data_IF_641223846680
#
_entry.id   IF_641223846680
#
_cell.length_a   1.000
_cell.length_b   1.000
_cell.length_c   1.000
_cell.angle_alpha   90.00
_cell.angle_beta   90.00
_cell.angle_gamma   90.00
#
_symmetry.space_group_name_H-M   'P 1'
#
loop_
_entity.id
_entity.type
_entity.pdbx_description
1 polymer ?
#
# COMPACT_ATOMS: atom_id res chain seq x y z
N UNK A 1 -14.60 5.56 -26.13
CA UNK A 1 -13.82 5.53 -24.70
C UNK A 1 -14.42 5.37 -24.22
N UNK A 2 -15.41 5.63 -23.30
CA UNK A 2 -16.62 4.98 -22.23
C UNK A 2 -16.14 3.18 -22.23
N UNK A 3 -17.26 2.97 -23.82
CA UNK A 3 -16.54 0.96 -23.94
C UNK A 3 -15.43 0.99 -24.10
N UNK A 4 -14.55 1.59 -24.35
CA UNK A 4 -13.16 1.08 -23.97
C UNK A 4 -12.39 1.23 -22.53
N UNK A 5 -12.80 1.96 -21.94
CA UNK A 5 -12.37 2.24 -20.38
C UNK A 5 -13.17 1.38 -19.60
N UNK A 6 -14.41 0.47 -19.92
CA UNK A 6 -15.32 -0.95 -19.47
C UNK A 6 -14.32 -2.49 -19.73
N UNK A 7 -13.95 -2.05 -21.29
CA UNK A 7 -13.03 -3.54 -21.37
C UNK A 7 -11.62 -2.83 -20.93
N UNK A 8 -10.78 -2.46 -20.23
CA UNK A 8 -9.56 -1.84 -19.37
C UNK A 8 -9.78 -2.43 -18.22
N UNK A 9 -10.72 -1.99 -17.33
CA UNK A 9 -11.13 -2.57 -16.06
C UNK A 9 -11.48 -3.60 -16.11
N UNK A 10 -12.40 -4.29 -17.28
CA UNK A 10 -12.58 -5.58 -17.01
C UNK A 10 -10.92 -6.83 -17.18
N UNK A 11 -10.22 -6.25 -17.98
CA UNK A 11 -8.71 -6.41 -19.06
C UNK A 11 -7.96 -6.57 -17.02
N UNK A 12 -7.77 -5.83 -16.67
CA UNK A 12 -6.82 -5.00 -15.81
C UNK A 12 -6.83 -6.05 -14.47
N UNK A 13 -7.19 -6.65 -13.60
CA UNK A 13 -7.48 -7.71 -13.23
C UNK A 13 -6.65 -8.71 -13.03
N UNK A 14 -7.41 -9.57 -14.50
CA UNK A 14 -6.69 -10.82 -15.18
C UNK A 14 -5.64 -10.36 -15.32
N UNK A 15 -5.30 -9.40 -16.31
CA UNK A 15 -3.55 -9.06 -16.48
C UNK A 15 -2.98 -8.65 -15.51
N UNK A 16 -3.18 -8.51 -14.52
CA UNK A 16 -2.27 -8.16 -13.23
C UNK A 16 -2.34 -9.28 -11.93
N UNK A 17 -2.96 -10.11 -11.93
CA UNK A 17 -3.33 -11.69 -11.82
C UNK A 17 -2.16 -12.72 -12.45
N UNK A 18 -2.18 -12.57 -14.10
CA UNK A 18 -1.38 -12.83 -14.95
C UNK A 18 0.29 -12.45 -14.58
N UNK A 19 0.16 -11.53 -14.26
CA UNK A 19 1.92 -10.91 -14.59
C UNK A 19 2.43 -11.39 -12.79
N UNK A 20 1.66 -11.60 -11.81
CA UNK A 20 1.83 -11.27 -10.42
C UNK A 20 2.19 -13.20 -10.71
N UNK A 21 1.14 -14.36 -11.39
CA UNK A 21 1.65 -15.19 -11.27
C UNK A 21 2.67 -15.61 -12.30
N UNK A 22 3.31 -14.97 -13.28
CA UNK A 22 4.25 -14.73 -14.14
C UNK A 22 5.38 -14.58 -12.83
N UNK A 23 5.69 -13.34 -12.81
CA UNK A 23 6.67 -12.88 -11.92
C UNK A 23 6.92 -14.08 -10.27
N UNK A 24 5.63 -14.42 -10.00
CA UNK A 24 5.78 -15.35 -8.58
C UNK A 24 6.34 -16.61 -9.44
N UNK A 25 6.30 -17.17 -10.46
CA UNK A 25 6.91 -18.61 -11.51
C UNK A 25 8.62 -17.92 -11.22
N UNK A 26 8.60 -16.82 -12.02
CA UNK A 26 9.92 -16.22 -12.80
C UNK A 26 10.83 -16.69 -10.90
N UNK A 27 10.18 -15.49 -10.32
CA UNK A 27 11.05 -14.84 -9.44
C UNK A 27 11.47 -16.08 -8.21
N UNK A 28 10.44 -16.99 -7.97
CA UNK A 28 10.47 -17.94 -7.06
C UNK A 28 11.52 -19.40 -7.63
N UNK A 29 11.65 -19.25 -9.26
CA UNK A 29 12.44 -19.91 -9.97
C UNK A 29 14.23 -19.27 -9.50
N UNK A 30 14.33 -18.22 -9.71
CA UNK A 30 15.29 -17.79 -10.61
C UNK A 30 16.14 -17.04 -9.09
N UNK A 31 15.67 -16.57 -7.66
CA UNK A 31 16.24 -16.07 -6.80
C UNK A 31 16.41 -16.95 -5.56
N UNK A 32 15.60 -18.29 -5.57
CA UNK A 32 15.64 -18.70 -4.48
C UNK A 32 15.50 -19.96 -5.02
N UNK A 33 16.12 -20.80 -5.69
CA UNK A 33 16.62 -21.96 -6.34
C UNK A 33 18.46 -21.66 -5.99
N UNK A 34 18.70 -20.13 -6.35
CA UNK A 34 20.68 -20.23 -7.10
C UNK A 34 21.11 -20.23 -5.78
N UNK A 35 20.76 -19.23 -4.91
CA UNK A 35 20.92 -19.14 -3.37
C UNK A 35 20.98 -20.48 -2.22
N UNK A 36 20.06 -21.16 -2.22
CA UNK A 36 19.57 -22.37 -1.88
C UNK A 36 20.24 -23.74 -1.97
N UNK A 37 20.42 -23.46 -3.37
CA UNK A 37 21.13 -24.93 -3.68
C UNK A 37 22.70 -24.38 -3.61
N UNK A 38 23.00 -23.04 -3.85
CA UNK A 38 24.19 -22.23 -3.69
C UNK A 38 25.38 -22.76 -1.97
N UNK A 39 24.30 -21.94 -1.38
CA UNK A 39 24.00 -22.46 0.32
C UNK A 39 24.47 -23.56 0.74
N UNK A 40 24.19 -24.50 0.17
CA UNK A 40 24.02 -26.14 0.46
C UNK A 40 24.97 -26.74 0.01
N UNK A 41 25.55 -26.53 -1.07
CA UNK A 41 26.33 -26.81 -1.68
C UNK A 41 27.90 -26.39 -0.83
N UNK A 42 28.11 -25.25 -0.93
CA UNK A 42 28.89 -24.95 0.03
C UNK A 42 29.04 -25.70 1.32
N UNK A 43 27.94 -25.44 1.87
CA UNK A 43 27.68 -26.46 3.53
C UNK A 43 28.36 -27.71 3.15
N UNK A 44 28.31 -28.27 2.08
CA UNK A 44 28.73 -29.70 1.80
C UNK A 44 30.30 -29.20 1.67
N UNK A 45 30.98 -28.63 1.06
CA UNK A 45 32.40 -28.72 0.42
C UNK A 45 33.35 -28.02 2.18
N UNK A 46 32.43 -27.66 2.73
CA UNK A 46 32.93 -26.87 4.44
C UNK A 46 33.23 -28.06 4.99
N UNK A 47 32.07 -29.22 4.91
CA UNK A 47 31.82 -30.40 6.03
C UNK A 47 33.29 -31.30 5.52
N UNK A 48 33.14 -31.25 3.80
CA UNK A 48 34.32 -32.18 3.54
C UNK A 48 35.83 -31.71 3.40
N UNK A 49 36.00 -30.23 3.87
CA UNK A 49 37.06 -29.45 4.12
C UNK A 49 37.42 -30.06 5.50
N UNK A 50 36.49 -29.70 6.04
CA UNK A 50 36.52 -30.05 8.18
C UNK A 50 37.06 -31.30 8.40
N UNK A 51 36.50 -32.56 7.83
CA UNK A 51 37.29 -33.69 7.61
C UNK A 51 38.36 -34.01 7.14
N UNK A 52 38.75 -33.54 6.04
CA UNK A 52 40.42 -33.86 5.95
C UNK A 52 40.99 -32.86 7.00
N UNK A 53 40.72 -31.65 7.16
CA UNK A 53 41.39 -31.21 8.59
C UNK A 53 41.56 -32.37 9.78
N UNK A 54 40.56 -32.68 10.15
CA UNK A 54 40.89 -33.52 11.51
C UNK A 54 40.92 -35.05 11.13
N UNK A 55 41.04 -35.29 9.75
CA UNK A 55 41.99 -36.79 9.41
C UNK A 55 43.78 -36.34 9.54
N UNK A 56 43.89 -35.12 9.07
CA UNK A 56 45.09 -34.74 9.14
C UNK A 56 45.47 -34.51 10.30
N UNK A 57 44.80 -34.20 11.63
CA UNK A 57 45.17 -34.02 13.06
C UNK A 57 45.53 -35.49 13.57
N UNK A 58 44.06 -36.30 13.11
CA UNK A 58 44.59 -38.02 13.37
C UNK A 58 45.81 -38.75 12.95
N UNK A 59 46.67 -37.77 11.62
CA UNK A 59 47.55 -38.55 11.19
C UNK A 59 49.06 -38.16 11.90
N UNK A 60 49.07 -36.72 12.27
CA UNK A 60 50.04 -36.15 12.80
C UNK A 60 49.80 -36.89 14.58
N UNK A 61 49.14 -37.12 15.04
CA UNK A 61 49.14 -37.42 16.44
C UNK A 61 49.71 -39.22 15.84
N UNK A 62 49.33 -39.88 15.41
CA UNK A 62 49.70 -41.02 15.22
C UNK A 62 51.53 -41.05 14.29
N UNK A 63 51.84 -39.70 13.57
CA UNK A 63 52.91 -39.86 13.07
C UNK A 63 54.18 -39.32 14.01
N UNK A 64 54.04 -38.26 15.24
CA UNK A 64 54.78 -38.68 16.44
C UNK A 64 55.11 -39.79 17.11
N UNK A 65 53.71 -40.68 17.27
CA UNK A 65 54.44 -42.02 17.97
C UNK A 65 55.34 -42.66 17.41
N UNK A 66 55.76 -42.66 15.98
CA UNK A 66 56.69 -43.55 15.26
C UNK A 66 57.86 -42.90 14.91
N UNK A 67 58.16 -41.58 15.49
CA UNK A 67 59.52 -40.81 15.53
C UNK A 67 60.24 -41.10 16.52
N UNK A 68 60.27 -41.67 17.64
CA UNK A 68 61.06 -41.44 18.88
C UNK A 68 62.02 -42.91 18.77
N UNK A 69 62.45 -42.81 17.73
CA UNK A 69 64.04 -44.03 17.62
C UNK A 69 65.78 -42.72 17.47
N UNK A 70 66.16 -42.48 18.67
CA UNK A 70 67.42 -42.48 18.64
C UNK A 70 67.73 -41.14 19.83
N UNK A 71 67.90 -41.33 21.18
CA UNK A 71 68.64 -40.66 21.75
C UNK A 71 69.41 -41.77 22.92
N UNK A 72 70.55 -41.95 23.06
CA UNK A 72 71.22 -42.51 24.48
C UNK A 72 71.34 -41.59 25.20
N UNK A 73 70.55 -41.66 26.49
CA UNK A 73 70.16 -41.12 27.72
C UNK A 73 70.04 -41.94 28.53
N UNK A 74 70.75 -42.13 29.66
CA UNK A 74 70.48 -43.36 30.65
C UNK A 74 70.08 -42.40 31.76
N UNK A 75 68.78 -41.72 31.94
CA UNK A 75 67.92 -41.73 32.93
C UNK A 75 66.24 -41.67 33.08
N UNK A 76 65.86 -41.88 33.71
CA UNK A 76 64.47 -41.34 34.53
C UNK A 76 63.44 -42.41 34.04
N UNK A 77 63.51 -43.43 33.90
CA UNK A 77 62.34 -44.73 33.65
C UNK A 77 60.85 -44.63 33.99
N UNK A 78 60.66 -43.61 34.82
CA UNK A 78 59.23 -43.30 35.42
C UNK A 78 58.40 -42.30 34.92
N UNK A 79 58.54 -41.42 33.89
CA UNK A 79 57.58 -40.69 33.37
C UNK A 79 57.15 -41.13 31.79
N UNK A 80 57.01 -42.36 31.17
CA UNK A 80 56.98 -42.95 30.43
C UNK A 80 55.48 -44.01 29.97
N UNK A 81 54.63 -43.51 31.40
CA UNK A 81 54.11 -44.67 31.67
C UNK A 81 52.59 -43.40 31.31
N UNK A 82 52.78 -42.54 32.01
CA UNK A 82 51.74 -41.45 31.64
C UNK A 82 51.48 -41.08 30.98
N UNK A 83 52.45 -40.73 29.74
CA UNK A 83 52.58 -40.20 28.70
C UNK A 83 51.61 -40.47 28.07
N UNK A 84 52.00 -42.37 27.57
CA UNK A 84 51.13 -43.00 26.83
C UNK A 84 49.65 -42.92 26.95
N UNK A 85 49.32 -42.66 27.88
CA UNK A 85 47.40 -42.59 28.31
C UNK A 85 47.77 -41.39 27.71
N UNK A 86 47.98 -40.04 27.99
CA UNK A 86 47.30 -39.16 27.45
C UNK A 86 47.75 -38.96 25.72
N UNK A 87 48.61 -39.36 25.34
CA UNK A 87 47.94 -39.70 23.92
C UNK A 87 47.55 -40.46 23.10
N UNK A 88 46.66 -41.66 23.59
CA UNK A 88 45.54 -42.53 23.55
C UNK A 88 44.33 -41.95 23.58
N UNK A 89 44.39 -41.19 24.70
CA UNK A 89 43.09 -40.14 24.82
C UNK A 89 42.75 -38.89 24.09
N UNK A 90 44.11 -38.40 23.75
CA UNK A 90 43.73 -37.19 22.47
C UNK A 90 44.06 -37.91 21.03
N UNK A 91 44.13 -39.12 21.04
CA UNK A 91 43.74 -39.92 19.42
C UNK A 91 42.45 -40.48 19.53
N UNK A 92 41.89 -40.51 20.51
CA UNK A 92 40.41 -40.69 20.75
C UNK A 92 39.54 -39.84 20.37
N UNK A 93 39.88 -38.91 21.43
CA UNK A 93 39.41 -37.31 20.75
C UNK A 93 39.27 -36.60 19.57
N UNK A 94 40.36 -37.05 19.09
CA UNK A 94 40.75 -36.69 17.42
C UNK A 94 39.82 -37.53 16.81
N UNK A 95 39.27 -38.82 17.02
CA UNK A 95 38.67 -39.70 16.45
C UNK A 95 37.38 -39.28 16.60
N UNK A 96 36.82 -38.50 17.47
CA UNK A 96 35.42 -38.26 17.62
C UNK A 96 35.01 -37.23 17.17
N UNK A 97 36.41 -35.89 17.23
CA UNK A 97 36.04 -34.90 16.04
C UNK A 97 35.69 -35.71 14.78
N UNK A 98 36.42 -36.56 13.80
CA UNK A 98 36.18 -37.31 12.67
C UNK A 98 34.87 -37.41 12.73
N UNK A 99 34.10 -38.18 13.60
CA UNK A 99 32.68 -38.90 13.88
C UNK A 99 32.06 -37.65 13.91
N UNK A 100 32.18 -36.83 14.39
CA UNK A 100 31.43 -35.56 14.39
C UNK A 100 31.24 -34.64 13.28
N UNK A 101 32.19 -34.74 12.22
CA UNK A 101 32.34 -34.03 10.98
C UNK A 101 31.79 -34.93 10.24
N UNK A 102 31.95 -36.26 10.20
CA UNK A 102 31.30 -36.80 9.21
C UNK A 102 29.65 -37.04 9.51
N UNK A 103 29.36 -36.69 10.46
CA UNK A 103 27.99 -36.64 10.67
C UNK A 103 27.39 -35.23 10.37
N UNK A 104 27.78 -33.75 10.27
CA UNK A 104 28.04 -32.75 9.64
C UNK A 104 27.46 -32.92 7.99
N UNK A 105 28.98 -33.24 7.62
CA UNK A 105 28.94 -33.82 6.18
C UNK A 105 26.98 -34.84 5.49
N UNK A 106 27.02 -35.68 6.30
CA UNK A 106 25.79 -36.47 6.39
C UNK A 106 24.87 -35.59 6.02
N UNK A 107 24.20 -34.71 7.05
CA UNK A 107 23.62 -33.75 7.19
C UNK A 107 23.62 -32.52 6.15
N UNK A 108 24.72 -32.18 5.76
CA UNK A 108 24.75 -31.01 4.62
C UNK A 108 24.38 -31.82 3.30
N UNK A 109 24.85 -32.96 2.85
CA UNK A 109 24.15 -33.63 1.72
C UNK A 109 22.49 -33.71 2.13
N UNK A 110 22.07 -34.58 3.03
CA UNK A 110 20.52 -34.21 3.30
C UNK A 110 19.94 -33.29 2.65
N UNK A 111 20.58 -32.02 3.36
CA UNK A 111 19.55 -30.74 3.01
C UNK A 111 20.14 -30.48 1.38
N UNK A 112 21.06 -30.60 0.57
CA UNK A 112 21.25 -30.08 -0.27
C UNK A 112 20.47 -31.53 -1.27
N UNK A 113 20.30 -32.50 -1.13
CA UNK A 113 19.31 -33.13 -1.69
C UNK A 113 17.83 -32.76 -1.59
N UNK A 114 16.64 -32.03 -0.44
CA UNK A 114 16.24 -31.57 -0.27
C UNK A 114 16.14 -30.17 -1.07
N UNK A 115 17.10 -29.23 -0.85
CA UNK A 115 16.97 -28.32 -1.82
C UNK A 115 17.12 -28.53 -3.62
N UNK A 116 17.60 -29.44 -3.82
CA UNK A 116 17.99 -30.21 -5.23
C UNK A 116 16.46 -30.55 -5.63
N UNK A 117 15.57 -31.21 -4.64
CA UNK A 117 14.37 -31.87 -4.90
C UNK A 117 12.99 -30.34 -4.96
N UNK A 118 13.11 -29.66 -3.99
CA UNK A 118 12.48 -28.62 -4.15
C UNK A 118 12.48 -27.65 -5.46
N UNK A 119 13.78 -27.46 -5.79
CA UNK A 119 14.26 -26.75 -6.89
C UNK A 119 13.48 -27.39 -8.46
N UNK A 120 13.90 -28.26 -8.21
CA UNK A 120 13.13 -29.76 -9.52
C UNK A 120 11.88 -29.26 -9.74
N UNK A 121 10.68 -29.60 -7.98
CA UNK A 121 9.35 -29.15 -8.39
C UNK A 121 8.71 -27.51 -8.92
N UNK A 122 9.68 -26.77 -8.16
CA UNK A 122 9.65 -25.41 -8.86
C UNK A 122 10.01 -25.49 -10.50
N UNK A 123 10.67 -25.87 -10.66
CA UNK A 123 11.56 -25.97 -12.54
C UNK A 123 9.90 -26.79 -13.18
N UNK A 124 9.56 -27.66 -12.10
CA UNK A 124 8.50 -28.31 -13.25
C UNK A 124 6.90 -27.43 -13.56
N UNK A 125 7.11 -26.42 -11.99
CA UNK A 125 5.86 -25.80 -11.75
C UNK A 125 6.13 -24.41 -12.88
N UNK A 126 7.00 -24.10 -13.07
CA UNK A 126 7.41 -23.02 -14.13
C UNK A 126 7.33 -23.23 -15.28
N UNK A 127 7.94 -24.77 -15.61
CA UNK A 127 7.55 -25.35 -17.02
C UNK A 127 5.80 -25.54 -17.40
N UNK A 128 5.32 -26.17 -16.18
CA UNK A 128 3.95 -26.20 -16.46
C UNK A 128 2.73 -25.23 -16.78
N UNK A 129 3.09 -23.97 -16.13
CA UNK A 129 2.84 -22.55 -16.72
C UNK A 129 3.50 -22.19 -17.47
N UNK A 130 4.59 -22.14 -18.28
CA UNK A 130 5.10 -22.05 -19.85
C UNK A 130 4.45 -22.76 -20.36
N UNK A 131 4.04 -24.31 -20.46
CA UNK A 131 2.58 -24.61 -21.14
C UNK A 131 1.02 -24.39 -21.59
N UNK A 132 1.02 -23.90 -20.17
CA UNK A 132 -0.19 -23.09 -20.13
C UNK A 132 -0.31 -21.51 -21.07
N UNK A 133 0.79 -21.23 -20.99
CA UNK A 133 0.91 -19.83 -21.36
C UNK A 133 1.96 -19.80 -22.27
N UNK A 134 1.88 -20.39 -23.64
CA UNK A 134 2.80 -20.15 -24.93
C UNK A 134 3.46 -18.97 -25.04
N UNK A 135 2.59 -17.86 -24.59
CA UNK A 135 3.43 -16.36 -24.84
C UNK A 135 5.06 -16.45 -24.17
N UNK A 136 5.46 -15.57 -25.12
CA UNK A 136 6.72 -15.42 -24.24
C UNK A 136 6.92 -14.49 -23.18
N UNK A 137 7.76 -14.79 -22.10
CA UNK A 137 7.75 -13.70 -21.03
C UNK A 137 7.92 -11.99 -21.86
N UNK A 138 8.85 -12.23 -22.67
CA UNK A 138 8.42 -10.94 -23.73
C UNK A 138 7.35 -10.10 -24.38
N UNK A 139 6.29 -11.26 -25.00
CA UNK A 139 5.43 -10.99 -25.05
C UNK A 139 3.91 -10.60 -24.13
N UNK A 140 4.24 -11.14 -23.39
CA UNK A 140 3.18 -10.81 -21.86
C UNK A 140 3.86 -9.69 -21.57
N UNK A 141 4.77 -9.50 -21.18
CA UNK A 141 5.67 -8.14 -20.75
C UNK A 141 5.15 -7.11 -21.64
N UNK A 142 5.21 -7.55 -23.16
CA UNK A 142 5.13 -6.24 -24.18
C UNK A 142 3.32 -5.85 -23.82
N UNK A 143 2.41 -7.35 -24.05
CA UNK A 143 1.18 -6.62 -23.52
C UNK A 143 0.40 -6.12 -22.12
N UNK A 144 1.61 -6.38 -21.25
CA UNK A 144 1.18 -5.40 -20.15
C UNK A 144 1.77 -3.84 -20.38
N UNK A 145 2.79 -3.39 -21.14
CA UNK A 145 3.04 -2.59 -21.27
C UNK A 145 1.87 -1.60 -22.11
N UNK A 146 0.95 -2.51 -23.37
CA UNK A 146 0.57 -2.17 -24.05
C UNK A 146 -0.74 -1.69 -23.18
N UNK A 147 -1.08 -2.47 -22.11
CA UNK A 147 -2.46 -1.75 -21.92
C UNK A 147 -2.68 -1.14 -20.59
N UNK A 148 -1.28 -0.88 -20.08
CA UNK A 148 -1.15 -0.27 -18.88
C UNK A 148 -0.62 1.13 -19.67
N UNK A 149 -0.15 1.53 -20.91
CA UNK A 149 -0.30 2.49 -21.96
C UNK A 149 -1.99 3.20 -22.38
N UNK A 150 -2.68 2.41 -22.48
CA UNK A 150 -3.96 2.87 -22.92
C UNK A 150 -4.01 3.50 -21.35
N UNK A 151 -4.26 3.10 -19.79
CA UNK A 151 -4.76 3.91 -19.10
C UNK A 151 -3.31 4.75 -18.52
N UNK A 152 -2.66 4.82 -18.92
CA UNK A 152 -1.97 5.98 -18.76
C UNK A 152 -2.38 7.28 -19.63
N UNK A 153 -2.28 6.95 -20.59
CA UNK A 153 -3.02 7.70 -22.12
C UNK A 153 -4.15 8.24 -21.82
N UNK A 154 -5.36 6.99 -21.37
CA UNK A 154 -6.53 7.93 -20.32
C UNK A 154 -6.74 8.96 -19.47
N UNK A 155 -5.72 8.19 -18.59
CA UNK A 155 -5.37 9.78 -17.16
C UNK A 155 -4.49 10.93 -18.09
N UNK A 156 -3.60 10.78 -18.72
CA UNK A 156 -3.16 11.23 -19.30
C UNK A 156 -4.14 12.90 -19.89
N UNK A 157 -5.16 11.66 -20.92
CA UNK A 157 -5.76 12.70 -21.68
C UNK A 157 -7.11 13.49 -21.02
N UNK A 158 -7.90 12.55 -20.14
CA UNK A 158 -8.46 13.09 -18.95
C UNK A 158 -7.97 14.24 -18.51
N UNK A 159 -7.08 13.99 -17.31
CA UNK A 159 -6.67 14.96 -15.84
C UNK A 159 -5.36 16.07 -16.64
N UNK A 160 -4.80 15.74 -17.50
CA UNK A 160 -3.38 16.20 -17.32
C UNK A 160 -3.77 17.10 -18.73
N UNK A 161 -4.11 16.89 -19.83
CA UNK A 161 -4.09 17.32 -20.43
C UNK A 161 -4.89 19.00 -20.63
N UNK A 162 -5.45 20.16 -21.03
CA UNK A 162 -6.00 21.07 -20.56
C UNK A 162 -7.53 21.22 -21.18
N UNK A 163 -7.75 20.43 -22.10
CA UNK A 163 -9.07 20.01 -23.04
C UNK A 163 -9.59 18.73 -22.28
N UNK A 164 -8.77 18.35 -21.11
CA UNK A 164 -9.03 17.17 -20.64
C UNK A 164 -10.77 17.19 -19.94
N UNK A 165 -12.20 16.53 -20.21
CA UNK A 165 -13.05 16.45 -19.20
C UNK A 165 -12.94 16.73 -17.73
N UNK A 166 -11.44 16.12 -17.08
CA UNK A 166 -11.32 16.28 -15.63
C UNK A 166 -10.50 17.22 -15.24
N UNK A 167 -9.77 17.62 -16.23
CA UNK A 167 -8.62 18.83 -15.93
C UNK A 167 -8.67 19.74 -14.67
N UNK A 168 -10.07 20.18 -14.92
CA UNK A 168 -9.97 21.88 -14.35
C UNK A 168 -10.48 21.16 -12.97
N UNK A 169 -11.16 19.93 -12.82
CA UNK A 169 -11.82 19.41 -11.44
C UNK A 169 -10.31 18.70 -10.59
N UNK A 170 -9.51 18.26 -11.38
CA UNK A 170 -7.97 18.28 -10.74
C UNK A 170 -7.33 19.08 -10.38
N UNK A 171 -7.44 20.44 -11.14
CA UNK A 171 -6.67 21.33 -10.63
C UNK A 171 -6.77 22.31 -9.60
N UNK A 172 -8.50 22.20 -9.48
CA UNK A 172 -9.24 22.78 -8.03
C UNK A 172 -8.78 21.91 -6.80
N UNK A 173 -8.44 20.28 -7.28
CA UNK A 173 -8.30 19.44 -6.37
C UNK A 173 -6.67 20.31 -5.70
N UNK A 174 -6.03 20.21 -6.96
CA UNK A 174 -4.78 20.84 -6.44
C UNK A 174 -4.49 21.87 -5.69
N UNK A 175 -5.19 23.33 -5.79
CA UNK A 175 -5.31 24.54 -5.04
C UNK A 175 -6.11 23.79 -3.52
N UNK A 176 -6.87 23.24 -3.67
CA UNK A 176 -7.23 22.38 -2.08
C UNK A 176 -6.07 21.89 -1.51
N UNK A 177 -5.74 20.82 -2.39
CA UNK A 177 -4.30 20.20 -1.31
C UNK A 177 -2.68 21.04 -1.47
N UNK A 178 -2.97 22.43 -1.75
CA UNK A 178 -1.74 23.06 -1.75
C UNK A 178 -2.33 24.64 -0.64
N UNK A 179 -3.49 25.39 -1.28
CA UNK A 179 -3.65 26.65 -0.76
C UNK A 179 -4.18 25.99 0.22
N UNK A 180 -5.57 25.50 0.25
CA UNK A 180 -6.46 25.66 1.42
C UNK A 180 -5.79 24.19 2.84
N UNK A 181 -4.52 23.79 2.11
CA UNK A 181 -4.22 22.63 3.33
C UNK A 181 -3.08 23.10 4.27
N UNK A 182 -3.45 23.28 5.82
CA UNK A 182 -2.58 24.03 6.42
C UNK A 182 -1.97 22.86 6.52
N UNK A 183 -1.61 21.68 6.20
CA UNK A 183 -0.24 20.75 6.82
C UNK A 183 0.83 20.43 5.54
N UNK A 184 0.06 21.28 4.23
CA UNK A 184 0.81 21.44 3.58
C UNK A 184 1.59 23.02 3.62
N UNK A 185 1.23 24.37 4.37
CA UNK A 185 1.47 25.50 4.59
C UNK A 185 2.66 25.45 5.60
N UNK A 186 2.43 24.60 6.28
CA UNK A 186 3.28 23.97 7.83
C UNK A 186 5.06 23.80 6.42
N UNK A 187 5.94 24.79 6.80
CA UNK A 187 6.74 24.96 6.73
C UNK A 187 7.41 25.71 5.70
N UNK A 188 6.42 26.64 5.08
CA UNK A 188 6.61 27.21 3.95
C UNK A 188 6.73 28.72 4.37
N UNK A 189 7.05 29.15 5.00
CA UNK A 189 7.52 30.63 5.53
C UNK A 189 8.71 31.42 4.82
N UNK A 190 9.33 30.50 4.10
CA UNK A 190 10.86 30.81 2.95
C UNK A 190 9.81 31.20 1.49
N UNK A 191 8.96 30.53 1.06
CA UNK A 191 8.34 29.82 -0.02
C UNK A 191 6.76 30.48 -0.49
N UNK A 192 6.89 31.71 0.34
CA UNK A 192 6.12 32.60 0.41
C UNK A 192 5.36 33.06 -1.17
N UNK A 193 6.00 33.44 -1.80
CA UNK A 193 5.45 33.84 -3.42
C UNK A 193 5.47 32.24 -4.40
N UNK A 194 5.53 31.36 -3.70
CA UNK A 194 5.33 29.28 -4.05
C UNK A 194 4.35 29.24 -4.04
N UNK A 195 3.76 29.66 -2.86
CA UNK A 195 2.05 29.68 -2.49
C UNK A 195 0.92 30.88 -2.92
N UNK A 196 1.76 31.68 -3.55
CA UNK A 196 1.11 33.09 -4.25
C UNK A 196 0.92 32.72 -5.74
N UNK A 197 1.81 31.86 -6.18
CA UNK A 197 1.49 31.59 -7.53
C UNK A 197 0.21 30.50 -7.67
N UNK A 198 -0.19 29.80 -6.34
CA UNK A 198 -0.71 28.81 -6.89
C UNK A 198 -2.41 29.52 -6.63
N UNK A 199 -2.40 30.59 -6.30
CA UNK A 199 -3.91 31.54 -6.33
C UNK A 199 -4.55 30.99 -7.66
N UNK A 200 -3.49 31.49 -8.60
CA UNK A 200 -3.68 31.12 -10.27
C UNK A 200 -4.80 30.14 -10.51
N UNK A 201 -4.52 29.02 -9.68
CA UNK A 201 -5.53 27.66 -9.73
C UNK A 201 -6.89 27.82 -9.35
N UNK A 202 -7.37 28.89 -8.45
CA UNK A 202 -8.78 29.46 -8.01
C UNK A 202 -9.48 29.80 -9.01
N UNK A 203 -9.22 30.28 -10.22
CA UNK A 203 -9.95 29.91 -11.82
C UNK A 203 -10.61 29.11 -12.29
N UNK A 204 -9.90 27.44 -11.88
CA UNK A 204 -10.06 26.50 -12.17
C UNK A 204 -11.81 26.09 -11.75
N UNK A 205 -11.73 26.50 -10.37
CA UNK A 205 -13.62 26.59 -10.29
C UNK A 205 -14.37 27.19 -10.72
N UNK A 206 -14.03 27.99 -11.40
CA UNK A 206 -14.91 28.65 -12.77
C UNK A 206 -15.99 29.80 -11.91
N UNK A 207 -15.64 30.01 -10.68
CA UNK A 207 -16.65 31.67 -10.08
C UNK A 207 -16.34 32.81 -10.23
N UNK A 208 -16.88 33.47 -10.80
CA UNK A 208 -16.65 35.17 -11.23
C UNK A 208 -16.30 35.84 -9.84
N UNK A 209 -16.20 35.70 -9.07
CA UNK A 209 -16.09 36.10 -7.58
C UNK A 209 -14.74 35.94 -7.71
N UNK A 210 -13.87 34.93 -8.11
CA UNK A 210 -12.06 34.55 -7.77
C UNK A 210 -11.68 35.20 -8.56
N UNK A 211 -11.63 36.05 -9.15
CA UNK A 211 -11.20 36.90 -10.48
C UNK A 211 -10.71 38.40 -9.83
N UNK A 212 -9.33 38.95 -10.33
CA UNK A 212 -9.38 40.00 -10.27
C UNK A 212 -9.04 40.64 -9.17
N UNK A 213 -9.46 41.11 -8.03
CA UNK A 213 -9.21 42.24 -7.14
C UNK A 213 -9.44 41.15 -5.74
N UNK A 214 -10.14 40.08 -5.98
CA UNK A 214 -10.29 39.27 -5.11
C UNK A 214 -8.73 37.98 -4.54
N UNK A 215 -8.07 38.00 -5.61
CA UNK A 215 -6.75 37.15 -5.93
C UNK A 215 -5.60 38.27 -5.39
N UNK A 216 -5.83 39.87 -5.34
CA UNK A 216 -4.90 40.20 -4.47
C UNK A 216 -5.22 40.51 -2.89
N UNK A 217 -6.35 40.64 -2.65
CA UNK A 217 -6.69 40.61 -1.56
C UNK A 217 -6.01 38.94 -0.79
N UNK A 218 -6.33 37.84 -1.61
CA UNK A 218 -6.50 36.90 -0.47
C UNK A 218 -4.48 36.40 -0.67
N UNK A 219 -3.65 37.21 -1.70
CA UNK A 219 -2.65 37.30 -1.64
C UNK A 219 -1.87 37.67 -0.53
N UNK A 220 -2.71 38.96 -0.03
CA UNK A 220 -2.12 39.98 1.38
C UNK A 220 -2.37 39.42 2.40
N UNK A 221 -3.41 37.81 2.39
CA UNK A 221 -3.24 37.24 3.64
C UNK A 221 -2.62 35.63 3.59
N UNK A 222 -2.15 35.42 2.88
CA UNK A 222 -1.04 34.40 2.62
C UNK A 222 0.11 34.31 3.59
N UNK A 223 0.53 35.51 4.11
CA UNK A 223 1.54 35.23 4.64
C UNK A 223 1.26 35.16 5.93
N UNK A 224 0.45 35.70 6.54
CA UNK A 224 -0.28 35.32 7.96
C UNK A 224 -1.00 33.87 8.02
N UNK A 225 -1.68 33.47 6.97
CA UNK A 225 -1.54 32.10 7.09
C UNK A 225 -1.13 31.17 7.32
N UNK A 226 0.17 31.46 6.68
CA UNK A 226 1.60 30.34 6.73
C UNK A 226 2.27 30.78 8.20
N UNK A 227 1.75 31.76 8.49
CA UNK A 227 2.49 32.02 9.88
C UNK A 227 1.18 31.20 11.09
N UNK A 228 0.08 31.63 11.17
CA UNK A 228 -0.84 30.83 11.42
C UNK A 228 -0.73 29.28 11.67
N UNK A 229 -0.62 28.48 9.99
CA UNK A 229 -0.34 27.07 9.92
C UNK A 229 0.94 26.40 10.91
N UNK A 230 1.92 27.52 10.69
CA UNK A 230 3.01 26.84 12.04
C UNK A 230 3.26 27.56 12.95
N UNK A 231 2.11 28.16 13.78
CA UNK A 231 2.03 28.16 15.01
C UNK A 231 1.38 27.01 15.60
N UNK A 232 2.33 26.44 16.67
CA UNK A 232 1.58 25.47 17.26
C UNK A 232 1.05 25.46 18.64
N UNK A 233 0.69 26.77 18.65
CA UNK A 233 -0.86 26.86 20.09
C UNK A 233 -1.98 27.88 19.31
N UNK A 234 -1.92 27.16 18.26
CA UNK A 234 -3.40 27.64 17.29
C UNK A 234 -3.95 26.33 16.73
N UNK A 235 -3.43 25.09 16.78
CA UNK A 235 -3.92 23.80 16.60
C UNK A 235 -2.86 22.47 16.96
N UNK A 236 -3.34 22.04 17.93
CA UNK A 236 -2.41 20.82 18.09
C UNK A 236 -3.01 19.53 17.46
N UNK A 237 -2.40 19.45 16.39
CA UNK A 237 -2.49 18.66 15.09
C UNK A 237 -1.95 16.82 15.88
N UNK A 238 -1.57 16.79 16.61
CA UNK A 238 -1.28 15.29 17.43
C UNK A 238 -2.16 15.41 18.81
N UNK A 239 -2.38 16.48 19.11
CA UNK A 239 -3.40 16.10 20.99
C UNK A 239 -4.51 16.00 20.31
N UNK A 240 -5.49 16.58 19.40
CA UNK A 240 -6.71 16.48 18.96
C UNK A 240 -7.28 15.02 18.94
N UNK A 241 -8.35 15.37 19.35
CA UNK A 241 -9.14 13.61 19.72
C UNK A 241 -9.46 12.80 18.45
N UNK A 242 -9.41 11.55 18.10
CA UNK A 242 -9.56 10.98 17.12
C UNK A 242 -11.15 11.09 16.95
N UNK A 243 -11.72 11.46 15.59
CA UNK A 243 -12.89 11.51 15.24
C UNK A 243 -13.62 10.19 15.49
N UNK A 244 -14.83 10.01 16.11
CA UNK A 244 -15.98 8.73 16.22
C UNK A 244 -15.34 7.67 14.56
N UNK A 245 -16.09 8.78 13.81
CA UNK A 245 -15.64 7.96 12.83
C UNK A 245 -14.73 6.82 12.03
N UNK A 246 -12.96 7.69 12.29
CA UNK A 246 -11.93 7.14 12.56
C UNK A 246 -11.39 6.09 13.46
N UNK A 247 -12.47 6.23 14.62
CA UNK A 247 -12.28 5.33 15.47
C UNK A 247 -13.37 4.04 15.26
N UNK A 248 -13.87 4.27 14.73
CA UNK A 248 -15.29 2.86 14.20
C UNK A 248 -14.25 2.86 13.09
N UNK A 249 -13.94 2.59 12.37
CA UNK A 249 -12.63 2.52 11.56
C UNK A 249 -11.58 1.91 11.70
N UNK A 250 -11.02 2.35 13.07
CA UNK A 250 -9.87 1.55 13.30
C UNK A 250 -10.38 0.62 13.87
N UNK A 251 -11.23 0.20 14.71
CA UNK A 251 -11.93 -0.54 15.38
C UNK A 251 -12.10 -2.22 14.66
N UNK A 252 -12.88 -1.56 13.11
CA UNK A 252 -13.16 -2.69 12.10
C UNK A 252 -11.87 -3.16 11.18
N UNK A 253 -10.97 -2.18 11.70
CA UNK A 253 -9.47 -2.76 10.98
C UNK A 253 -8.73 -3.90 11.72
N UNK A 254 -8.98 -3.47 13.22
CA UNK A 254 -8.58 -4.06 14.13
C UNK A 254 -9.16 -5.88 14.43
N UNK A 255 -10.63 -5.51 14.16
CA UNK A 255 -10.98 -6.85 14.29
C UNK A 255 -11.19 -7.74 13.10
N UNK A 256 -10.26 -7.47 11.82
CA UNK A 256 -9.83 -7.93 11.10
C UNK A 256 -8.55 -8.36 10.67
N UNK A 257 -7.42 -7.60 10.87
CA UNK A 257 -6.18 -7.94 10.74
C UNK A 257 -5.85 -8.10 12.24
N UNK A 258 -6.50 -8.12 13.34
CA UNK A 258 -5.58 -8.32 14.85
C UNK A 258 -5.12 -6.91 15.38
N UNK A 259 -4.92 -6.97 16.45
CA UNK A 259 -4.32 -5.52 16.68
C UNK A 259 -2.99 -5.12 16.70
N UNK A 260 -2.00 -5.69 16.39
CA UNK A 260 -0.72 -5.60 16.02
C UNK A 260 -0.79 -5.11 14.74
N UNK A 261 -0.98 -5.20 13.78
CA UNK A 261 -1.30 -4.84 12.05
C UNK A 261 -1.50 -3.82 12.37
N UNK A 262 -2.55 -3.05 12.75
CA UNK A 262 -3.30 -2.10 12.86
C UNK A 262 -2.55 -1.08 12.64
N UNK A 263 -2.20 0.31 11.60
CA UNK A 263 -1.74 1.11 11.83
C UNK A 263 -2.69 2.58 12.30
N UNK A 264 -2.34 3.11 13.58
CA UNK A 264 -3.11 3.89 14.17
C UNK A 264 -2.60 5.50 14.11
N UNK A 265 -1.66 5.40 12.37
CA UNK A 265 -1.16 6.84 12.33
C UNK A 265 -2.86 7.26 11.43
N UNK A 266 -3.01 8.83 12.05
CA UNK A 266 -4.61 9.51 11.44
C UNK A 266 -4.03 10.29 10.30
N UNK A 267 -2.94 10.31 10.04
CA UNK A 267 -2.03 10.63 8.71
C UNK A 267 -2.52 9.66 7.53
N UNK A 268 -2.33 8.56 7.77
CA UNK A 268 -2.94 7.26 6.45
C UNK A 268 -4.27 6.92 6.76
N UNK A 269 -5.34 8.16 7.40
CA UNK A 269 -6.73 7.72 6.94
C UNK A 269 -7.17 9.99 6.68
N UNK A 270 -7.45 9.49 5.41
CA UNK A 270 -7.64 10.53 4.61
C UNK A 270 -9.12 11.57 5.15
N UNK A 271 -9.93 10.28 5.73
CA UNK A 271 -11.14 11.13 6.52
C UNK A 271 -10.82 11.55 7.64
N UNK A 272 -9.75 11.30 8.39
CA UNK A 272 -8.93 12.11 9.71
C UNK A 272 -8.62 12.85 9.36
N UNK A 273 -7.99 12.61 8.03
CA UNK A 273 -6.63 14.27 7.68
C UNK A 273 -7.64 15.31 7.67
N UNK A 274 -8.63 15.13 6.60
CA UNK A 274 -10.02 16.08 5.84
C UNK A 274 -10.62 16.49 7.26
N UNK A 275 -10.83 15.41 8.20
CA UNK A 275 -11.58 15.98 9.65
C UNK A 275 -10.83 16.99 10.42
N UNK A 276 -9.29 16.29 10.72
CA UNK A 276 -8.38 18.07 11.44
C UNK A 276 -8.52 18.91 10.46
N UNK A 277 -8.06 19.04 9.19
CA UNK A 277 -7.92 20.13 8.34
C UNK A 277 -9.00 21.28 8.40
N UNK A 278 -10.44 20.63 8.50
CA UNK A 278 -11.46 21.32 8.55
C UNK A 278 -11.78 21.77 10.19
N UNK A 279 -11.46 21.19 11.03
CA UNK A 279 -11.38 21.82 12.46
C UNK A 279 -10.52 23.06 12.84
N UNK A 280 -9.17 22.86 11.74
CA UNK A 280 -8.21 23.76 11.74
C UNK A 280 -8.89 25.25 11.16
N UNK A 281 -9.57 25.14 10.48
CA UNK A 281 -10.41 26.01 9.22
C UNK A 281 -11.52 26.66 9.97
N UNK A 282 -12.31 25.97 11.35
CA UNK A 282 -13.40 26.28 11.60
C UNK A 282 -13.45 27.69 12.35
N UNK A 283 -12.89 27.94 12.97
CA UNK A 283 -12.37 29.30 13.61
C UNK A 283 -12.14 30.12 12.81
N UNK A 284 -11.98 30.35 11.94
CA UNK A 284 -11.88 31.37 10.82
C UNK A 284 -12.88 31.26 10.25
N UNK A 285 -13.77 29.72 9.30
CA UNK A 285 -15.03 30.12 8.78
C UNK A 285 -16.40 30.13 9.71
N UNK A 286 -16.09 29.55 10.93
CA UNK A 286 -17.86 29.67 11.57
C UNK A 286 -17.82 31.04 13.05
N UNK A 287 -16.61 30.87 13.46
CA UNK A 287 -16.59 32.38 15.03
C UNK A 287 -16.35 33.68 14.35
N UNK A 288 -16.12 33.88 12.98
CA UNK A 288 -16.35 35.15 12.29
C UNK A 288 -15.09 35.81 12.58
N UNK A 289 -14.01 35.32 12.08
CA UNK A 289 -12.78 36.12 12.53
C UNK A 289 -12.07 36.94 11.31
N UNK A 290 -12.51 38.16 11.12
CA UNK A 290 -12.05 39.16 10.65
C UNK A 290 -10.69 39.20 10.14
N UNK A 291 -10.13 38.70 10.53
CA UNK A 291 -8.79 38.51 10.10
C UNK A 291 -7.82 38.01 8.36
N UNK A 292 -8.82 37.14 8.63
CA UNK A 292 -8.77 36.45 7.21
C UNK A 292 -10.28 36.62 5.95
N UNK A 293 -10.80 38.04 5.60
CA UNK A 293 -11.79 37.86 4.84
C UNK A 293 -11.97 37.31 3.58
N UNK A 294 -11.28 37.38 2.57
CA UNK A 294 -10.85 36.52 1.46
C UNK A 294 -10.73 35.50 1.28
N UNK A 295 -9.73 34.48 2.50
CA UNK A 295 -9.81 33.51 2.70
C UNK A 295 -11.04 32.52 3.42
N UNK A 296 -11.27 33.33 4.29
CA UNK A 296 -13.03 32.80 4.79
C UNK A 296 -13.98 33.17 3.51
N UNK A 297 -14.22 33.92 2.57
CA UNK A 297 -15.28 33.73 1.53
C UNK A 297 -14.38 32.60 0.85
N UNK A 298 -13.31 32.58 -0.03
CA UNK A 298 -13.02 31.66 -0.61
C UNK A 298 -13.84 29.87 0.23
N UNK A 299 -12.90 29.60 1.48
CA UNK A 299 -13.65 28.54 1.95
C UNK A 299 -14.72 28.26 2.06
N UNK A 300 -15.68 28.96 2.49
CA UNK A 300 -17.04 29.12 2.42
C UNK A 300 -17.57 28.46 0.98
N UNK A 301 -16.73 29.40 -0.26
CA UNK A 301 -17.19 28.84 -1.02
C UNK A 301 -17.11 27.47 -1.84
N UNK A 302 -15.60 26.95 -1.34
CA UNK A 302 -15.17 25.86 -2.22
C UNK A 302 -16.00 24.85 -0.90
N UNK A 303 -15.98 24.89 0.18
CA UNK A 303 -16.70 23.74 1.21
C UNK A 303 -18.06 24.15 0.97
N UNK A 304 -18.67 24.73 0.58
CA UNK A 304 -20.10 24.64 -0.29
C UNK A 304 -20.18 24.00 -1.60
N UNK A 305 -18.79 23.70 -2.21
CA UNK A 305 -18.77 23.23 -3.65
C UNK A 305 -18.20 21.53 -2.82
N UNK A 306 -18.08 21.22 -1.74
CA UNK A 306 -17.26 20.07 -1.20
C UNK A 306 -18.21 19.24 -2.03
N UNK A 307 -17.58 18.57 -3.21
CA UNK A 307 -17.21 17.69 -4.23
C UNK A 307 -17.94 16.50 -3.83
N UNK A 308 -19.26 16.36 -4.06
CA UNK A 308 -20.34 15.00 -3.43
C UNK A 308 -19.97 14.32 -4.02
N UNK A 309 -18.46 13.39 -4.44
CA UNK A 309 -18.38 11.86 -5.14
C UNK A 309 -19.56 11.16 -4.01
N UNK A 310 -19.03 11.25 -2.27
CA UNK A 310 -20.03 10.78 -1.33
C UNK A 310 -21.41 11.12 -1.74
N UNK A 311 -22.35 12.11 -1.75
CA UNK A 311 -23.79 12.58 -2.08
C UNK A 311 -23.92 11.40 -3.60
N UNK A 312 -22.92 12.04 -4.40
CA UNK A 312 -23.72 11.00 -5.93
C UNK A 312 -23.24 9.85 -5.40
N UNK A 313 -22.43 9.21 -4.34
CA UNK A 313 -22.72 7.44 -4.03
C UNK A 313 -23.62 7.52 -3.64
N UNK A 314 -23.86 7.93 -2.27
CA UNK A 314 -25.19 8.16 -1.60
C UNK A 314 -26.69 8.10 -2.70
N UNK A 315 -26.20 8.92 -3.51
CA UNK A 315 -27.42 8.95 -4.60
C UNK A 315 -27.50 7.62 -5.42
N UNK A 316 -26.49 7.65 -5.52
CA UNK A 316 -26.09 5.89 -6.50
C UNK A 316 -26.40 4.43 -5.38
N UNK A 317 -26.60 5.13 -4.12
CA UNK A 317 -26.79 3.78 -3.34
C UNK A 317 -28.24 3.81 -3.23
N UNK A 318 -29.30 5.33 -2.90
CA UNK A 318 -30.16 5.19 -2.81
C UNK A 318 -30.81 4.97 -4.04
N UNK A 319 -30.51 5.38 -5.44
CA UNK A 319 -30.71 4.56 -6.42
C UNK A 319 -30.84 3.28 -6.74
N UNK A 320 -29.82 2.46 -6.46
CA UNK A 320 -30.20 1.15 -6.34
C UNK A 320 -30.76 0.97 -5.20
N UNK A 321 -30.78 0.95 -4.35
CA UNK A 321 -32.47 0.78 -2.80
C UNK A 321 -33.55 0.50 -3.84
N UNK A 322 -33.92 2.14 -4.25
CA UNK A 322 -35.44 2.15 -5.00
C UNK A 322 -35.48 1.22 -6.33
N UNK A 323 -34.19 0.37 -6.94
CA UNK A 323 -34.13 -0.16 -8.26
C UNK A 323 -34.58 -1.71 -7.49
N UNK A 324 -34.14 -2.01 -6.94
CA UNK A 324 -33.97 -2.67 -6.00
C UNK A 324 -34.95 -3.68 -5.34
N UNK A 325 -36.06 -2.28 -5.04
CA UNK A 325 -37.40 -2.76 -4.47
C UNK A 325 -38.37 -2.38 -5.03
N UNK A 326 -38.23 -1.37 -6.08
CA UNK A 326 -39.36 -1.69 -7.27
C UNK A 326 -38.97 -2.26 -8.52
N UNK A 327 -38.15 -2.84 -8.73
CA UNK A 327 -37.79 -3.25 -9.93
C UNK A 327 -37.43 -2.04 -11.26
N UNK A 328 -37.23 -2.63 -12.61
CA UNK A 328 -36.87 -2.02 -13.29
C UNK A 328 -37.86 -1.17 -13.95
N UNK A 329 -39.03 -1.73 -13.31
CA UNK A 329 -40.53 -0.95 -14.39
C UNK A 329 -40.98 0.50 -13.84
N UNK A 330 -39.70 1.23 -12.76
CA UNK A 330 -40.44 2.36 -12.73
C UNK A 330 -40.22 3.66 -13.44
N UNK A 331 -41.24 4.20 -13.63
CA UNK A 331 -41.21 6.00 -14.18
C UNK A 331 -40.34 6.35 -13.59
N UNK A 332 -39.52 6.90 -14.73
CA UNK A 332 -38.16 7.89 -14.97
C UNK A 332 -38.63 9.16 -13.70
N UNK A 333 -39.71 9.79 -13.49
CA UNK A 333 -40.41 10.69 -12.71
C UNK A 333 -39.95 10.24 -11.23
N UNK A 334 -41.02 9.20 -11.44
CA UNK A 334 -41.09 8.02 -10.04
C UNK A 334 -39.72 7.96 -9.30
N UNK A 335 -38.87 7.86 -9.94
CA UNK A 335 -37.26 7.56 -9.61
C UNK A 335 -36.77 8.81 -8.92
N UNK A 336 -36.80 9.69 -9.94
CA UNK A 336 -36.44 10.95 -9.68
C UNK A 336 -37.04 11.54 -7.95
N UNK A 337 -38.49 11.51 -8.05
CA UNK A 337 -39.16 11.89 -6.83
C UNK A 337 -39.06 11.09 -5.65
N UNK A 338 -38.47 10.11 -5.90
CA UNK A 338 -38.26 8.92 -4.42
C UNK A 338 -36.54 9.24 -4.55
N UNK A 339 -36.03 9.66 -5.47
CA UNK A 339 -34.19 9.87 -4.90
C UNK A 339 -34.39 11.52 -4.38
N UNK A 340 -34.61 12.14 -4.60
CA UNK A 340 -34.82 13.53 -4.53
C UNK A 340 -35.18 13.33 -2.71
N UNK A 341 -35.96 12.83 -2.72
CA UNK A 341 -36.66 12.56 -0.64
C UNK A 341 -35.89 11.78 -0.13
N UNK A 342 -35.24 10.85 -1.07
CA UNK A 342 -34.03 9.85 -0.18
C UNK A 342 -32.75 10.72 0.42
N UNK A 343 -32.72 11.47 -0.38
CA UNK A 343 -31.13 12.13 -0.46
C UNK A 343 -31.31 13.35 0.65
N UNK A 344 -32.15 14.16 0.52
CA UNK A 344 -32.48 15.43 1.23
C UNK A 344 -32.80 15.15 2.49
N UNK A 345 -32.88 13.99 3.35
CA UNK A 345 -33.53 13.62 4.51
C UNK A 345 -35.11 13.51 4.37
N UNK A 346 -35.58 12.95 5.37
CA UNK A 346 -36.63 12.05 5.59
C UNK A 346 -38.28 13.60 5.30
N UNK A 347 -38.26 13.37 3.85
CA UNK A 347 -39.40 14.03 3.34
C UNK A 347 -40.83 13.56 3.70
N UNK A 348 -40.79 12.28 4.65
CA UNK A 348 -42.13 11.03 4.70
C UNK A 348 -42.81 12.01 4.97
N UNK A 349 -43.18 13.11 5.80
CA UNK A 349 -43.99 13.82 6.37
C UNK A 349 -44.89 15.03 4.70
N UNK A 350 -43.94 14.83 4.25
CA UNK A 350 -44.59 15.54 2.80
C UNK A 350 -45.02 14.44 1.77
N UNK A 351 -44.37 13.45 1.47
CA UNK A 351 -44.77 11.97 1.06
C UNK A 351 -45.71 11.48 1.69
N UNK A 352 -46.24 11.39 2.67
CA UNK A 352 -47.46 10.19 3.44
C UNK A 352 -48.62 11.44 3.14
N UNK A 353 -48.43 12.88 2.83
CA UNK A 353 -49.60 14.12 2.15
C UNK A 353 -49.86 13.96 0.88
N UNK A 354 -49.07 13.15 0.09
CA UNK A 354 -48.82 13.10 -1.60
C UNK A 354 -49.58 11.90 -1.64
N UNK A 355 -49.55 10.92 -0.61
CA UNK A 355 -50.20 9.77 -1.18
C UNK A 355 -51.14 9.39 -0.48
N UNK A 356 -51.78 10.40 0.16
CA UNK A 356 -53.37 10.31 0.55
C UNK A 356 -53.92 11.05 -0.26
N UNK A 357 -53.89 10.66 -1.72
CA UNK A 357 -54.49 11.13 -2.80
C UNK A 357 -55.50 9.86 -2.98
N UNK A 358 -56.60 10.13 -2.33
CA UNK A 358 -57.64 8.44 -2.96
C UNK A 358 -57.08 7.82 -3.95
N UNK A 359 -56.74 7.15 -4.13
CA UNK A 359 -56.89 6.36 -5.57
C UNK A 359 -58.27 6.18 -6.04
N UNK A 360 -58.66 7.19 -6.82
CA UNK A 360 -60.21 7.43 -7.28
C UNK A 360 -60.20 6.15 -7.86
N UNK A 361 -61.16 5.61 -7.27
CA UNK A 361 -61.66 3.81 -8.30
C UNK A 361 -62.09 4.42 -9.33
N UNK A 362 -61.05 4.12 -10.63
CA UNK A 362 -61.53 4.51 -11.85
C UNK A 362 -62.16 3.09 -11.93
N UNK A 363 -63.96 3.48 -11.79
CA UNK A 363 -65.06 2.31 -12.43
C UNK A 363 -64.45 1.57 -13.93
N UNK A 364 -63.60 0.25 -13.32
CA UNK A 364 -64.04 -0.55 -15.15
C UNK A 364 -65.71 -0.83 -14.99
N UNK A 365 -66.07 0.05 -15.59
CA UNK A 365 -67.25 -0.39 -16.00
C UNK A 365 -67.59 0.85 -17.20
N UNK A 366 -67.13 0.97 -18.76
CA UNK A 366 -67.66 1.65 -19.70
C UNK A 366 -67.49 1.15 -20.78
N UNK A 367 -67.76 0.12 -21.50
CA UNK A 367 -67.48 -0.11 -22.94
C UNK A 367 -67.35 1.02 -24.10
#
# INVERSE_FOLDING_TARGET
>A
MEVEMKRVEAALPRVLQLLTEAHTAVAAVKRVSESNVDEATTAVDNAETKIVEKQAKVNRIRGIRNGGTSANGRQTRTVGRTQKYVDEDELEAARLEVLDAKHELKLAKKDLEKANEINGKKIEEYNNWCAKFPQKEEELLQRAREISLCGADYLRKQFLEQNGDMYHAKKAADCCNTLFNPLWLKGKENDVAFVEANIVLLDEFGFSDFKGNFQEQLKAEIPRIIERANNPMVFDWEGFDKSKLFQTRLERRRRRLGEHEVDEDWKKDLGEVATRIWEWWRPIVAEGNKEFPAFKFALRRIALLQVSSCDVERVFSQLKLVRDRCNDNLLEDMLEVRLFALCNGNLKSLLIKAWEFPLVDVDEDDE
#
